data_IF_967159922275
#
_entry.id   IF_967159922275
#
_cell.length_a   1.000
_cell.length_b   1.000
_cell.length_c   1.000
_cell.angle_alpha   90.00
_cell.angle_beta   90.00
_cell.angle_gamma   90.00
#
_symmetry.space_group_name_H-M   'P 1'
#
loop_
_entity.id
_entity.type
_entity.pdbx_description
1 polymer ?
#
# COMPACT_ATOMS: atom_id res chain seq x y z
N UNK A 1 43.22 119.88 -37.28
CA UNK A 1 44.23 119.68 -36.59
C UNK A 1 42.99 118.23 -35.70
N UNK A 2 43.29 117.41 -35.39
CA UNK A 2 44.02 116.69 -35.11
C UNK A 2 43.13 115.17 -34.92
N UNK A 3 43.30 113.96 -35.48
CA UNK A 3 42.87 112.87 -35.36
C UNK A 3 43.79 111.98 -34.21
N UNK A 4 43.28 111.71 -33.39
CA UNK A 4 44.18 110.50 -32.36
C UNK A 4 42.66 109.53 -32.45
N UNK A 5 43.72 107.81 -32.88
CA UNK A 5 43.10 106.79 -33.75
C UNK A 5 43.85 106.04 -32.16
N UNK A 6 43.32 105.41 -31.35
CA UNK A 6 43.78 104.76 -30.19
C UNK A 6 43.83 103.00 -30.18
N UNK A 7 43.89 102.05 -31.40
CA UNK A 7 44.43 100.63 -30.76
C UNK A 7 44.89 100.36 -29.68
N UNK A 8 43.91 99.39 -29.06
CA UNK A 8 44.20 98.62 -27.83
C UNK A 8 44.01 96.79 -27.66
N UNK A 9 45.01 96.71 -28.09
CA UNK A 9 45.66 94.87 -28.10
C UNK A 9 44.50 94.33 -26.72
N UNK A 10 43.69 93.67 -26.82
CA UNK A 10 43.11 92.99 -26.00
C UNK A 10 43.09 90.99 -25.97
N UNK A 11 43.91 90.55 -25.63
CA UNK A 11 44.04 88.90 -26.20
C UNK A 11 44.46 87.88 -25.05
N UNK A 12 44.44 88.68 -23.86
CA UNK A 12 44.97 87.28 -22.66
C UNK A 12 44.13 86.67 -21.87
N UNK A 13 43.48 87.58 -21.92
CA UNK A 13 42.44 87.62 -20.43
C UNK A 13 40.95 86.76 -20.99
N UNK A 14 40.63 86.99 -22.34
CA UNK A 14 39.79 85.92 -22.91
C UNK A 14 40.42 84.44 -23.23
N UNK A 15 42.10 84.24 -23.03
CA UNK A 15 42.51 82.91 -24.00
C UNK A 15 41.82 82.11 -22.62
N UNK A 16 42.39 82.67 -21.17
CA UNK A 16 42.55 82.05 -19.86
C UNK A 16 40.93 81.64 -19.48
N UNK A 17 40.34 82.69 -19.82
CA UNK A 17 38.45 82.36 -19.59
C UNK A 17 37.75 81.37 -20.61
N UNK A 18 38.09 81.57 -21.81
CA UNK A 18 38.35 80.18 -22.86
C UNK A 18 38.44 79.13 -22.39
N UNK A 19 39.72 78.95 -21.49
CA UNK A 19 39.93 77.51 -21.61
C UNK A 19 39.35 76.96 -19.89
N UNK A 20 39.15 78.21 -18.88
CA UNK A 20 38.63 77.73 -18.10
C UNK A 20 36.83 77.06 -18.52
N UNK A 21 36.51 77.88 -19.18
CA UNK A 21 35.11 77.15 -20.12
C UNK A 21 35.42 75.99 -20.64
N UNK A 22 36.14 75.95 -21.02
CA UNK A 22 36.70 74.60 -21.40
C UNK A 22 36.23 73.14 -20.27
N UNK A 23 37.35 73.57 -20.04
CA UNK A 23 37.43 72.62 -18.68
C UNK A 23 36.47 72.30 -17.90
N UNK A 24 35.42 73.64 -17.46
CA UNK A 24 34.53 73.54 -17.16
C UNK A 24 32.98 72.59 -17.46
N UNK A 25 33.07 72.83 -19.16
CA UNK A 25 32.36 72.01 -19.95
C UNK A 25 32.79 70.04 -20.03
N UNK A 26 33.83 70.10 -20.23
CA UNK A 26 34.69 68.65 -20.32
C UNK A 26 34.09 68.45 -18.36
N UNK A 27 34.72 68.60 -17.32
CA UNK A 27 33.75 68.40 -16.24
C UNK A 27 32.38 67.66 -15.85
N UNK A 28 31.61 69.17 -16.51
CA UNK A 28 30.23 68.57 -16.44
C UNK A 28 29.59 68.01 -17.46
N UNK A 29 30.38 67.86 -18.64
CA UNK A 29 29.72 66.35 -19.45
C UNK A 29 30.58 65.22 -18.89
N UNK A 30 31.28 65.20 -18.28
CA UNK A 30 32.01 63.65 -17.98
C UNK A 30 31.05 63.79 -16.23
N UNK A 31 30.86 64.67 -15.74
CA UNK A 31 29.71 64.38 -14.30
C UNK A 31 28.40 63.78 -15.12
N UNK A 32 27.50 64.43 -15.97
CA UNK A 32 26.31 64.76 -16.97
C UNK A 32 26.39 62.98 -17.47
N UNK A 33 27.44 62.50 -17.98
CA UNK A 33 28.11 61.06 -18.39
C UNK A 33 27.55 60.37 -17.50
N UNK A 34 28.25 60.19 -16.44
CA UNK A 34 28.58 59.18 -15.04
C UNK A 34 27.09 59.47 -14.48
N UNK A 35 26.24 60.00 -14.40
CA UNK A 35 25.43 60.51 -13.63
C UNK A 35 24.02 59.82 -14.51
N UNK A 36 23.79 59.81 -16.35
CA UNK A 36 22.86 59.30 -16.75
C UNK A 36 22.99 58.37 -17.22
N UNK A 37 24.53 57.65 -17.13
CA UNK A 37 24.96 56.15 -17.36
C UNK A 37 24.38 55.15 -16.07
N UNK A 38 24.92 55.43 -14.84
CA UNK A 38 24.63 54.96 -13.58
C UNK A 38 24.04 55.30 -12.54
N UNK A 39 23.33 56.04 -12.62
CA UNK A 39 22.05 56.79 -11.82
C UNK A 39 21.01 57.01 -12.28
N UNK A 40 20.36 56.87 -13.53
CA UNK A 40 19.22 57.37 -13.94
C UNK A 40 18.46 56.06 -13.97
N UNK A 41 19.24 54.23 -13.90
CA UNK A 41 18.32 53.25 -14.25
C UNK A 41 17.94 52.50 -13.01
N UNK A 42 18.66 53.02 -12.02
CA UNK A 42 18.28 52.62 -10.46
C UNK A 42 17.34 52.46 -9.80
N UNK A 43 15.72 51.54 -10.38
CA UNK A 43 14.50 51.39 -9.54
C UNK A 43 14.67 51.08 -8.54
N UNK A 44 14.64 51.76 -7.01
CA UNK A 44 15.00 50.99 -6.20
C UNK A 44 13.36 50.70 -5.48
N UNK A 45 12.22 49.72 -4.91
CA UNK A 45 11.21 49.85 -4.81
C UNK A 45 11.40 48.82 -3.56
N UNK A 46 10.49 48.94 -2.31
CA UNK A 46 10.67 48.46 -1.30
C UNK A 46 9.33 47.60 -0.97
N UNK A 47 8.11 47.57 -2.47
CA UNK A 47 7.01 46.70 -2.30
C UNK A 47 7.60 45.20 -3.87
N UNK A 48 8.50 44.37 -3.27
CA UNK A 48 8.83 43.30 -3.93
C UNK A 48 7.89 42.38 -3.59
N UNK A 49 7.58 41.55 -4.26
CA UNK A 49 6.44 40.39 -4.01
C UNK A 49 7.51 39.00 -4.78
N UNK A 50 7.56 38.12 -3.76
CA UNK A 50 7.99 36.77 -4.08
C UNK A 50 6.95 35.88 -4.46
N UNK A 51 6.65 35.15 -5.58
CA UNK A 51 5.71 34.26 -6.27
C UNK A 51 6.53 32.73 -6.37
N UNK A 52 5.58 31.88 -5.93
CA UNK A 52 5.85 30.11 -5.52
C UNK A 52 5.04 29.32 -5.84
N UNK A 53 4.99 28.32 -6.30
CA UNK A 53 3.78 27.34 -6.11
C UNK A 53 3.83 27.01 -5.07
N UNK A 54 2.56 26.48 -4.53
CA UNK A 54 1.94 26.45 -3.25
C UNK A 54 1.00 25.17 -3.05
N UNK A 55 1.95 24.36 -3.06
CA UNK A 55 1.04 22.39 -3.13
C UNK A 55 0.94 22.50 -1.59
N UNK A 56 -0.76 21.55 -1.71
CA UNK A 56 -1.17 21.51 -0.32
C UNK A 56 -0.94 19.62 -0.21
N UNK A 57 -0.62 19.84 1.30
CA UNK A 57 -0.02 18.10 1.33
C UNK A 57 -1.24 17.97 2.63
N UNK A 58 -1.97 16.83 1.94
CA UNK A 58 -3.02 16.09 2.91
C UNK A 58 -2.48 14.64 3.35
N UNK A 59 -2.89 14.29 4.83
CA UNK A 59 -2.70 12.96 5.25
C UNK A 59 -3.61 12.13 4.12
N UNK A 60 -2.98 10.63 3.86
CA UNK A 60 -4.01 9.57 2.99
C UNK A 60 -4.89 9.31 3.97
N UNK A 61 -4.60 8.99 5.56
CA UNK A 61 -5.34 8.50 6.18
C UNK A 61 -5.86 9.47 7.68
N UNK A 62 -7.00 9.13 8.03
CA UNK A 62 -7.32 10.10 9.26
C UNK A 62 -6.44 9.58 10.50
N UNK A 63 -6.36 10.59 11.34
CA UNK A 63 -5.75 10.13 12.47
C UNK A 63 -5.72 11.51 13.50
N UNK A 64 -5.36 11.48 14.71
CA UNK A 64 -4.75 13.02 16.07
C UNK A 64 -3.91 13.15 15.61
N UNK A 65 -3.42 14.01 15.44
CA UNK A 65 -1.87 14.72 15.30
C UNK A 65 -1.16 15.17 17.03
N UNK A 66 -0.36 13.95 16.79
CA UNK A 66 0.79 14.03 17.78
C UNK A 66 1.51 15.21 17.88
N UNK A 67 2.26 15.03 16.91
CA UNK A 67 3.57 15.97 16.67
C UNK A 67 3.52 17.02 15.31
N UNK A 68 3.66 18.16 15.10
CA UNK A 68 4.76 19.01 14.61
C UNK A 68 5.51 19.23 14.53
N UNK A 69 6.93 19.06 13.59
CA UNK A 69 7.92 18.74 13.38
C UNK A 69 8.53 19.97 13.02
N UNK A 70 7.44 20.64 12.09
CA UNK A 70 8.16 21.99 11.29
C UNK A 70 7.17 23.05 11.55
N UNK A 71 7.59 24.26 11.61
CA UNK A 71 6.70 25.74 11.50
C UNK A 71 6.33 26.70 10.45
N UNK A 72 5.84 27.42 10.21
CA UNK A 72 5.65 28.36 8.67
C UNK A 72 7.23 28.70 8.55
N UNK A 73 7.16 28.70 7.00
CA UNK A 73 8.37 29.10 6.65
C UNK A 73 9.60 28.27 6.70
N UNK A 74 10.19 27.54 7.27
CA UNK A 74 10.75 26.22 7.73
C UNK A 74 11.77 25.92 6.06
N UNK A 75 12.61 25.50 6.10
CA UNK A 75 12.49 24.74 4.72
C UNK A 75 12.76 23.38 5.07
N UNK A 76 12.60 22.44 4.26
CA UNK A 76 12.30 21.30 4.26
C UNK A 76 13.06 20.46 3.20
N UNK A 77 13.84 19.32 3.38
CA UNK A 77 13.91 18.15 2.25
C UNK A 77 12.76 17.04 1.89
N UNK A 78 12.57 16.41 0.60
CA UNK A 78 11.92 15.16 0.53
C UNK A 78 12.29 14.60 1.26
N UNK A 79 10.87 13.48 2.28
CA UNK A 79 11.23 12.64 2.98
C UNK A 79 11.15 13.28 4.25
N UNK A 80 11.39 14.61 4.89
CA UNK A 80 11.13 15.39 5.92
C UNK A 80 9.46 15.14 6.64
N UNK A 81 9.80 14.35 7.75
CA UNK A 81 8.16 14.34 8.60
C UNK A 81 7.49 15.62 9.13
N UNK A 82 6.60 16.00 8.35
CA UNK A 82 6.14 17.26 8.62
C UNK A 82 4.93 16.71 10.26
N UNK A 83 4.25 16.23 10.20
CA UNK A 83 3.66 15.50 10.77
C UNK A 83 3.45 14.62 11.51
N UNK A 84 3.17 14.11 12.70
CA UNK A 84 3.11 12.28 12.69
C UNK A 84 1.70 12.28 13.78
N UNK A 85 1.08 10.98 13.02
CA UNK A 85 -0.27 11.16 13.54
C UNK A 85 -0.17 10.01 14.51
N UNK A 86 -1.21 9.93 15.77
CA UNK A 86 -1.41 8.52 16.43
C UNK A 86 -1.72 7.34 15.44
N UNK A 87 -0.70 6.09 15.86
CA UNK A 87 -0.59 4.82 15.07
C UNK A 87 -1.68 4.19 15.97
N UNK A 88 -2.11 4.48 16.94
CA UNK A 88 -2.64 3.12 17.94
C UNK A 88 -4.09 2.64 17.48
N UNK A 89 -4.93 3.47 16.89
CA UNK A 89 -5.56 2.77 15.79
C UNK A 89 -5.67 2.07 14.78
N UNK A 90 -4.59 2.31 14.41
CA UNK A 90 -4.36 1.37 12.90
C UNK A 90 -3.60 0.28 13.14
N UNK A 91 -2.42 0.44 14.47
CA UNK A 91 -2.21 -0.46 15.30
C UNK A 91 -2.62 -1.97 15.49
N UNK A 92 -4.11 -1.26 16.10
CA UNK A 92 -5.04 -2.01 16.71
C UNK A 92 -5.83 -2.55 15.36
N UNK A 93 -6.04 -1.47 14.19
CA UNK A 93 -6.55 -2.60 13.21
C UNK A 93 -5.79 -3.62 12.65
N UNK A 94 -4.43 -3.57 12.55
CA UNK A 94 -3.64 -4.25 11.98
C UNK A 94 -3.99 -5.48 12.88
N UNK A 95 -2.83 -5.45 13.82
CA UNK A 95 -3.43 -6.70 14.38
C UNK A 95 -4.37 -7.30 14.78
N UNK A 96 -5.83 -6.92 14.95
CA UNK A 96 -7.33 -7.48 14.43
C UNK A 96 -7.28 -7.71 13.12
N UNK A 97 -6.43 -7.44 11.92
CA UNK A 97 -6.52 -7.97 10.64
C UNK A 97 -5.87 -9.36 10.86
N UNK A 98 -4.52 -9.07 11.45
CA UNK A 98 -3.31 -10.58 11.35
C UNK A 98 -4.12 -11.56 12.45
N UNK A 99 -5.17 -11.19 13.36
CA UNK A 99 -5.30 -12.15 14.43
C UNK A 99 -6.61 -13.09 13.48
N UNK A 100 -7.45 -12.42 12.69
CA UNK A 100 -8.18 -12.52 12.03
C UNK A 100 -7.57 -13.54 10.53
N UNK A 101 -6.74 -13.26 10.27
CA UNK A 101 -5.95 -14.41 9.24
C UNK A 101 -5.82 -15.64 10.21
N UNK A 102 -4.76 -15.16 10.97
CA UNK A 102 -4.85 -16.64 11.77
C UNK A 102 -5.61 -17.44 12.09
N UNK A 103 -6.47 -16.84 12.45
CA UNK A 103 -7.74 -17.59 12.90
C UNK A 103 -8.73 -18.29 11.71
N UNK A 104 -8.75 -17.86 10.53
CA UNK A 104 -8.77 -18.12 8.97
C UNK A 104 -7.55 -19.58 8.16
N UNK A 105 -6.73 -19.04 8.91
CA UNK A 105 -5.77 -20.32 8.70
C UNK A 105 -5.65 -21.54 9.57
N UNK A 106 -5.69 -21.49 11.09
CA UNK A 106 -6.29 -22.40 11.37
C UNK A 106 -7.44 -23.23 11.17
N UNK A 107 -8.68 -22.33 10.99
CA UNK A 107 -10.36 -22.92 10.37
C UNK A 107 -9.79 -23.75 9.27
N UNK A 108 -9.20 -23.60 8.19
CA UNK A 108 -9.31 -23.88 7.38
C UNK A 108 -7.85 -25.23 7.14
N UNK A 109 -6.88 -25.20 8.50
CA UNK A 109 -6.22 -25.68 8.00
C UNK A 109 -6.64 -27.25 9.35
N UNK A 110 -7.79 -27.07 10.01
CA UNK A 110 -8.87 -28.02 10.71
C UNK A 110 -9.60 -28.88 9.70
N UNK A 111 -10.11 -28.19 8.38
CA UNK A 111 -10.84 -29.01 7.28
C UNK A 111 -9.66 -29.86 6.84
N UNK A 112 -8.24 -29.60 6.38
CA UNK A 112 -7.75 -30.28 5.87
C UNK A 112 -7.07 -31.71 6.86
N UNK A 113 -7.31 -31.63 8.19
CA UNK A 113 -7.11 -32.13 8.95
C UNK A 113 -8.64 -33.40 9.10
N UNK A 114 -9.50 -32.64 9.16
CA UNK A 114 -10.56 -33.44 8.76
C UNK A 114 -10.72 -34.88 7.85
N UNK A 115 -10.38 -34.41 6.68
CA UNK A 115 -9.82 -35.03 5.41
C UNK A 115 -9.07 -36.59 6.00
N UNK A 116 -7.64 -36.63 6.46
CA UNK A 116 -7.05 -37.46 6.89
C UNK A 116 -8.47 -38.29 8.06
N UNK A 117 -9.34 -37.76 8.74
CA UNK A 117 -10.28 -38.35 9.54
C UNK A 117 -11.17 -39.06 8.66
N UNK A 118 -11.92 -38.23 7.35
CA UNK A 118 -12.71 -38.93 6.59
C UNK A 118 -12.49 -40.41 6.22
N UNK A 119 -10.97 -40.03 5.82
CA UNK A 119 -10.58 -41.22 4.96
C UNK A 119 -10.05 -42.39 5.47
N UNK A 120 -9.89 -42.10 7.23
CA UNK A 120 -10.05 -43.51 8.20
C UNK A 120 -11.27 -44.13 8.55
N UNK A 121 -12.40 -43.01 8.44
CA UNK A 121 -13.74 -43.25 8.26
C UNK A 121 -14.09 -44.38 7.28
N UNK A 122 -13.95 -44.16 6.07
CA UNK A 122 -14.35 -44.94 5.25
C UNK A 122 -13.07 -46.42 5.19
N UNK A 123 -11.92 -46.35 5.59
CA UNK A 123 -11.09 -47.15 5.31
C UNK A 123 -11.52 -48.30 6.61
N UNK A 124 -11.98 -47.65 7.58
CA UNK A 124 -12.57 -48.87 8.51
C UNK A 124 -14.21 -49.38 8.35
N UNK A 125 -15.04 -48.45 7.60
CA UNK A 125 -16.16 -48.79 7.20
C UNK A 125 -16.27 -50.01 5.75
N UNK A 126 -15.07 -49.69 4.83
CA UNK A 126 -14.69 -50.59 3.90
C UNK A 126 -14.30 -51.87 4.82
N UNK A 127 -13.52 -52.04 5.79
CA UNK A 127 -13.29 -53.38 6.12
C UNK A 127 -14.30 -54.08 6.86
N UNK A 128 -15.21 -53.09 7.65
CA UNK A 128 -16.35 -53.57 7.94
C UNK A 128 -17.31 -54.01 6.39
N UNK A 129 -17.71 -53.65 5.77
CA UNK A 129 -18.15 -54.45 4.82
C UNK A 129 -17.57 -55.45 4.39
N UNK A 130 -16.33 -55.99 4.29
CA UNK A 130 -15.66 -56.75 3.71
C UNK A 130 -15.51 -57.60 4.41
N UNK A 131 -16.00 -57.54 5.71
CA UNK A 131 -15.84 -58.74 6.55
C UNK A 131 -17.39 -59.38 6.85
N UNK A 132 -18.43 -58.11 6.07
CA UNK A 132 -19.81 -58.78 6.46
C UNK A 132 -20.12 -59.72 4.90
N UNK A 133 -19.40 -59.37 3.79
CA UNK A 133 -19.83 -59.69 2.48
C UNK A 133 -18.67 -61.22 2.66
N UNK A 134 -17.72 -61.27 3.08
CA UNK A 134 -17.00 -62.66 3.49
C UNK A 134 -17.93 -63.52 4.22
N UNK A 135 -18.66 -63.21 5.29
CA UNK A 135 -19.86 -64.36 5.67
C UNK A 135 -20.82 -64.55 5.29
N UNK A 136 -21.36 -62.82 4.76
CA UNK A 136 -22.20 -63.75 3.81
C UNK A 136 -21.94 -64.85 2.86
N UNK A 137 -20.78 -65.22 1.80
CA UNK A 137 -20.73 -65.47 0.93
C UNK A 137 -20.17 -67.00 2.06
N UNK A 138 -19.93 -66.87 3.07
CA UNK A 138 -19.64 -68.19 3.73
C UNK A 138 -20.87 -68.84 3.97
N UNK A 139 -21.73 -68.75 4.49
CA UNK A 139 -23.02 -68.96 4.63
C UNK A 139 -23.91 -69.44 3.84
N UNK A 140 -23.85 -68.34 2.45
CA UNK A 140 -24.54 -68.96 1.33
C UNK A 140 -24.90 -70.33 1.20
N UNK A 141 -23.69 -71.08 1.05
CA UNK A 141 -23.17 -72.67 0.39
C UNK A 141 -23.64 -73.47 2.03
N UNK A 142 -23.71 -73.22 3.23
CA UNK A 142 -24.12 -73.44 4.45
C UNK A 142 -25.75 -74.08 3.97
N UNK A 143 -26.54 -72.99 3.96
CA UNK A 143 -27.94 -72.68 4.02
C UNK A 143 -28.00 -73.75 2.78
N UNK A 144 -27.36 -73.85 1.94
CA UNK A 144 -28.11 -74.60 0.56
C UNK A 144 -27.64 -76.12 1.30
N UNK A 145 -27.02 -76.56 2.06
CA UNK A 145 -26.71 -77.82 2.83
C UNK A 145 -27.38 -77.64 3.72
N UNK A 146 -28.43 -77.43 4.53
CA UNK A 146 -29.55 -77.03 5.40
C UNK A 146 -28.71 -77.18 6.59
N UNK A 147 -27.45 -76.91 6.51
CA UNK A 147 -26.53 -76.49 8.01
C UNK A 147 -26.73 -75.37 8.52
N UNK A 148 -27.37 -74.39 8.12
CA UNK A 148 -28.08 -73.02 8.76
C UNK A 148 -29.48 -72.82 8.10
N UNK A 149 -30.21 -72.40 9.38
CA UNK A 149 -31.62 -71.62 9.25
C UNK A 149 -31.70 -70.60 8.20
N UNK A 150 -32.70 -70.68 7.32
CA UNK A 150 -33.06 -69.30 6.15
C UNK A 150 -32.66 -68.22 6.92
N UNK A 151 -33.96 -68.05 8.75
CA UNK A 151 -33.73 -67.12 8.68
C UNK A 151 -32.13 -66.37 9.07
N UNK A 152 -31.31 -67.08 9.85
CA UNK A 152 -29.71 -67.14 9.76
C UNK A 152 -29.37 -66.12 8.67
N UNK A 153 -29.51 -66.74 7.52
CA UNK A 153 -29.02 -66.54 5.98
C UNK A 153 -29.59 -64.97 6.10
N UNK A 154 -30.97 -64.47 6.19
CA UNK A 154 -31.44 -63.70 5.75
C UNK A 154 -31.20 -62.26 6.63
N UNK A 155 -30.82 -62.42 7.94
CA UNK A 155 -29.66 -61.67 8.88
C UNK A 155 -28.16 -61.37 8.63
N UNK A 156 -28.07 -62.13 8.16
CA UNK A 156 -26.56 -62.20 7.21
C UNK A 156 -26.54 -61.10 6.29
N UNK A 157 -27.56 -61.37 4.74
CA UNK A 157 -27.73 -60.49 4.12
C UNK A 157 -27.96 -59.15 4.59
N UNK A 158 -28.95 -58.94 6.04
CA UNK A 158 -29.40 -57.73 6.14
C UNK A 158 -28.20 -56.71 6.64
N UNK A 159 -27.10 -57.43 7.30
CA UNK A 159 -26.23 -56.73 8.10
C UNK A 159 -24.90 -56.40 7.03
N UNK A 160 -24.94 -57.11 5.31
CA UNK A 160 -24.52 -56.86 4.34
C UNK A 160 -24.67 -55.62 3.61
N UNK A 161 -26.34 -55.64 3.81
CA UNK A 161 -27.20 -54.20 2.90
C UNK A 161 -26.63 -53.17 3.97
N UNK A 162 -26.64 -53.87 5.18
CA UNK A 162 -26.27 -52.15 6.74
C UNK A 162 -25.28 -51.85 6.24
N UNK A 163 -23.83 -52.70 6.50
CA UNK A 163 -22.61 -52.44 6.54
C UNK A 163 -22.04 -51.58 4.95
N UNK A 164 -23.34 -52.23 3.81
CA UNK A 164 -22.52 -51.56 2.22
C UNK A 164 -23.33 -49.95 2.76
N UNK A 165 -24.61 -49.91 3.19
CA UNK A 165 -25.29 -48.57 3.33
C UNK A 165 -24.24 -47.69 4.18
N UNK A 166 -23.21 -48.05 5.60
CA UNK A 166 -22.97 -47.08 6.44
C UNK A 166 -21.73 -47.14 5.48
N UNK A 167 -21.29 -47.95 4.50
CA UNK A 167 -19.82 -47.36 3.71
C UNK A 167 -20.08 -46.20 2.69
N UNK A 168 -21.26 -46.52 2.01
CA UNK A 168 -21.64 -45.50 1.59
C UNK A 168 -21.77 -44.16 2.15
N UNK A 169 -22.27 -44.03 3.03
CA UNK A 169 -22.38 -42.73 3.75
C UNK A 169 -21.10 -42.59 4.50
N UNK A 170 -20.00 -43.19 4.72
CA UNK A 170 -19.07 -42.63 5.22
C UNK A 170 -17.97 -42.55 3.50
N UNK A 171 -18.39 -42.48 2.56
CA UNK A 171 -17.88 -42.33 1.32
C UNK A 171 -18.41 -40.74 0.69
N UNK A 172 -19.46 -40.63 0.89
CA UNK A 172 -19.92 -39.32 0.76
C UNK A 172 -19.50 -38.42 1.71
N UNK A 173 -19.40 -38.80 2.93
CA UNK A 173 -18.80 -37.51 4.06
C UNK A 173 -17.69 -37.33 3.72
N UNK A 174 -16.81 -38.28 3.16
CA UNK A 174 -15.53 -37.49 3.12
C UNK A 174 -15.30 -37.43 0.97
N UNK A 175 -16.19 -37.32 0.01
CA UNK A 175 -16.15 -36.28 -0.69
C UNK A 175 -17.01 -35.10 -0.66
N UNK A 176 -18.02 -35.39 0.48
CA UNK A 176 -18.15 -33.11 1.08
C UNK A 176 -17.64 -32.66 1.90
N UNK A 177 -16.53 -32.90 2.78
CA UNK A 177 -14.98 -32.74 3.00
C UNK A 177 -14.26 -32.22 2.00
N UNK A 178 -14.13 -32.85 0.93
CA UNK A 178 -13.03 -32.71 -0.05
C UNK A 178 -13.34 -31.91 -0.90
N UNK A 179 -14.64 -31.59 -1.42
CA UNK A 179 -15.80 -30.47 -1.94
C UNK A 179 -15.06 -29.18 -1.43
N UNK A 180 -15.23 -29.03 -0.09
CA UNK A 180 -14.60 -28.13 0.79
C UNK A 180 -13.21 -27.25 0.46
N UNK A 181 -12.80 -28.39 0.62
CA UNK A 181 -10.96 -27.96 0.32
C UNK A 181 -10.54 -27.89 -1.22
N UNK A 182 -11.71 -28.67 -2.25
CA UNK A 182 -10.96 -28.31 -3.67
C UNK A 182 -9.85 -28.58 -4.07
N UNK A 183 -8.64 -29.35 -3.00
CA UNK A 183 -7.55 -30.26 -3.32
C UNK A 183 -6.40 -28.70 -3.68
N UNK A 184 -6.94 -27.13 -3.61
CA UNK A 184 -6.04 -25.93 -3.37
C UNK A 184 -4.98 -26.55 -2.42
N UNK A 185 -3.84 -25.79 -2.41
CA UNK A 185 -2.98 -25.81 -1.45
C UNK A 185 -3.63 -24.28 -0.33
N UNK A 186 -3.48 -24.83 1.10
CA UNK A 186 -3.99 -23.91 1.77
C UNK A 186 -3.64 -22.30 2.01
N UNK A 187 -2.57 -21.47 1.02
CA UNK A 187 -2.56 -20.19 0.90
C UNK A 187 -3.12 -20.24 -0.23
N UNK A 188 -3.35 -20.78 -1.02
CA UNK A 188 -4.60 -20.51 -2.20
C UNK A 188 -5.96 -20.53 -1.67
N UNK A 189 -6.22 -20.72 -1.04
CA UNK A 189 -7.37 -20.88 -0.29
C UNK A 189 -8.33 -19.33 -0.37
N UNK A 190 -9.59 -19.17 -1.45
CA UNK A 190 -10.11 -18.40 -1.60
C UNK A 190 -10.36 -17.05 0.18
N UNK A 191 -10.60 -17.92 0.80
CA UNK A 191 -10.69 -17.19 2.13
C UNK A 191 -9.39 -16.78 3.59
N UNK A 192 -8.38 -17.72 2.62
CA UNK A 192 -7.05 -17.15 3.23
C UNK A 192 -6.30 -16.37 2.20
N UNK A 193 -6.33 -15.81 1.02
CA UNK A 193 -6.43 -15.01 0.44
C UNK A 193 -7.05 -13.55 0.80
N UNK A 194 -8.47 -13.77 0.72
CA UNK A 194 -8.98 -12.83 1.06
C UNK A 194 -8.64 -11.72 2.79
N UNK A 195 -7.96 -12.62 3.67
CA UNK A 195 -7.47 -12.51 5.18
C UNK A 195 -6.56 -11.57 4.76
N UNK A 196 -5.33 -12.60 4.02
CA UNK A 196 -4.03 -11.40 3.69
C UNK A 196 -4.46 -10.39 3.08
N UNK A 197 -5.20 -10.13 2.35
CA UNK A 197 -5.05 -9.30 1.21
C UNK A 197 -5.90 -7.66 2.76
N UNK A 198 -7.15 -8.18 3.39
CA UNK A 198 -7.29 -7.36 4.18
C UNK A 198 -6.53 -7.24 5.34
N UNK A 199 -5.05 -8.05 5.21
CA UNK A 199 -3.90 -7.91 6.42
C UNK A 199 -3.37 -6.56 5.71
N UNK A 200 -3.17 -6.73 4.51
CA UNK A 200 -2.52 -5.80 3.73
C UNK A 200 -3.24 -4.43 3.65
N UNK A 201 -4.42 -4.43 3.77
CA UNK A 201 -5.25 -3.37 3.22
C UNK A 201 -5.32 -2.19 4.85
N UNK A 202 -5.05 -3.28 6.00
CA UNK A 202 -4.81 -2.51 7.34
C UNK A 202 -3.26 -1.79 7.53
N UNK A 203 -2.76 -2.05 7.08
CA UNK A 203 -0.74 -1.91 6.57
C UNK A 203 -0.96 -0.57 5.91
N UNK A 204 -1.43 -0.47 4.81
CA UNK A 204 -1.98 0.78 4.04
C UNK A 204 -2.35 2.17 4.53
#
# INVERSE_FOLDING_TARGET
MEQINSNKKHSNRRKYFSLLAVVLFIAFSGAYAYWSMELEDMISTDDAYVTGNADPISAQVSGSVTVVNHKDTNYVRQGDILVSLDKTDATIALNKAKNNLANIVRQTNKLYLQDKQYSAEVASARIQYQQSLEDYNRRVPLAKQGVISKETLEHTKDTLISSKAALNAAIQAYKANKALVMNTPLNRQPQVVEAADATKEAWL
#
